data_IF_790856501774
#
_entry.id   IF_790856501774
#
_cell.length_a   1.000
_cell.length_b   1.000
_cell.length_c   1.000
_cell.angle_alpha   90.00
_cell.angle_beta   90.00
_cell.angle_gamma   90.00
#
_symmetry.space_group_name_H-M   'P 1'
#
loop_
_entity.id
_entity.type
_entity.pdbx_description
1 polymer ?
#
# COMPACT_ATOMS: atom_id res chain seq x y z
N UNK A 1 -6.34 -26.41 -40.72
CA UNK A 1 -5.97 -26.14 -39.70
C UNK A 1 -5.08 -24.77 -39.42
N UNK A 2 -3.92 -24.37 -40.57
CA UNK A 2 -3.65 -22.96 -40.89
C UNK A 2 -4.71 -21.87 -41.05
N UNK A 3 -5.59 -22.02 -42.09
CA UNK A 3 -6.57 -21.06 -42.35
C UNK A 3 -7.52 -20.32 -41.28
N UNK A 4 -7.96 -21.52 -40.16
CA UNK A 4 -8.42 -21.01 -39.10
C UNK A 4 -7.57 -20.34 -38.30
N UNK A 5 -6.32 -21.11 -37.96
CA UNK A 5 -5.25 -19.98 -36.85
C UNK A 5 -5.45 -18.88 -37.74
N UNK A 6 -5.46 -18.67 -38.96
CA UNK A 6 -4.98 -17.34 -39.70
C UNK A 6 -6.55 -16.15 -39.50
N UNK A 7 -7.71 -16.77 -39.07
CA UNK A 7 -8.96 -16.01 -38.96
C UNK A 7 -9.10 -15.59 -38.02
N UNK A 8 -8.45 -16.48 -36.72
CA UNK A 8 -8.49 -16.40 -35.47
C UNK A 8 -7.71 -15.13 -35.21
N UNK A 9 -6.09 -15.39 -35.71
CA UNK A 9 -5.07 -14.42 -35.30
C UNK A 9 -6.00 -13.05 -35.93
N UNK A 10 -6.57 -12.71 -36.64
CA UNK A 10 -7.18 -11.84 -37.47
C UNK A 10 -7.96 -10.64 -36.48
N UNK A 11 -8.75 -11.74 -36.52
CA UNK A 11 -10.46 -11.37 -35.64
C UNK A 11 -9.72 -10.83 -33.89
N UNK A 12 -8.66 -11.58 -33.53
CA UNK A 12 -8.29 -11.13 -32.22
C UNK A 12 -7.28 -9.75 -32.56
N UNK A 13 -6.73 -9.69 -33.47
CA UNK A 13 -5.84 -8.70 -33.84
C UNK A 13 -6.40 -7.08 -34.51
N UNK A 14 -7.74 -7.46 -35.07
CA UNK A 14 -8.85 -6.58 -35.09
C UNK A 14 -9.63 -6.03 -33.43
N UNK A 15 -10.01 -6.77 -32.90
CA UNK A 15 -10.30 -7.03 -31.67
C UNK A 15 -9.26 -6.14 -30.72
N UNK A 16 -8.36 -6.22 -30.45
CA UNK A 16 -6.93 -5.76 -29.74
C UNK A 16 -6.41 -4.43 -30.28
N UNK A 17 -6.87 -3.79 -32.18
CA UNK A 17 -6.50 -3.02 -32.58
C UNK A 17 -7.45 -1.52 -31.85
N UNK A 18 -8.63 -1.10 -31.11
CA UNK A 18 -9.21 -0.07 -30.78
C UNK A 18 -8.05 0.04 -28.91
N UNK A 19 -7.62 -1.25 -28.60
CA UNK A 19 -6.51 -1.56 -27.65
C UNK A 19 -5.12 -0.43 -27.23
N UNK A 20 -4.60 -0.87 -28.55
CA UNK A 20 -3.37 -0.90 -29.53
C UNK A 20 -3.59 1.32 -30.10
N UNK A 21 -4.83 1.38 -30.36
CA UNK A 21 -4.90 2.89 -30.71
C UNK A 21 -4.57 3.69 -29.56
N UNK A 22 -5.19 3.31 -28.89
CA UNK A 22 -5.44 3.80 -27.56
C UNK A 22 -4.70 4.14 -26.88
N UNK A 23 -3.60 2.94 -26.64
CA UNK A 23 -2.56 3.12 -25.92
C UNK A 23 -1.45 3.84 -26.61
N UNK A 24 -1.48 4.23 -28.21
CA UNK A 24 -0.18 4.52 -29.09
C UNK A 24 -0.86 6.44 -28.74
N UNK A 25 -2.45 6.45 -28.47
CA UNK A 25 -2.71 8.17 -28.18
C UNK A 25 -2.39 8.04 -26.50
N UNK A 26 -1.71 7.47 -25.99
CA UNK A 26 -1.33 7.92 -24.44
C UNK A 26 -2.65 7.80 -23.63
N UNK A 27 -3.88 7.70 -23.98
CA UNK A 27 -5.28 7.37 -23.72
C UNK A 27 -5.70 6.77 -22.80
N UNK A 28 -5.10 5.47 -23.27
CA UNK A 28 -5.09 4.02 -22.40
C UNK A 28 -5.01 3.93 -20.95
N UNK A 29 -3.75 5.01 -20.87
CA UNK A 29 -2.97 4.74 -19.77
C UNK A 29 -3.91 5.55 -18.73
N UNK A 30 -5.01 6.98 -19.25
CA UNK A 30 -5.78 8.03 -18.97
C UNK A 30 -7.01 7.29 -18.35
N UNK A 31 -7.42 6.35 -19.07
CA UNK A 31 -8.85 5.21 -19.29
C UNK A 31 -8.39 4.77 -18.02
N UNK A 32 -7.70 3.97 -17.89
CA UNK A 32 -7.09 2.96 -16.74
C UNK A 32 -7.42 3.65 -15.31
N UNK A 33 -6.77 4.42 -15.27
CA UNK A 33 -6.59 5.47 -14.33
C UNK A 33 -7.80 5.90 -13.45
N UNK A 34 -8.56 6.43 -14.41
CA UNK A 34 -9.97 6.86 -14.35
C UNK A 34 -11.23 5.56 -13.58
N UNK A 35 -11.10 4.66 -14.49
CA UNK A 35 -12.34 3.52 -14.18
C UNK A 35 -11.73 2.77 -13.27
N UNK A 36 -10.40 2.17 -12.60
CA UNK A 36 -9.86 1.58 -12.12
C UNK A 36 -9.88 1.78 -10.67
N UNK A 37 -10.28 2.77 -10.48
CA UNK A 37 -10.72 3.24 -9.18
C UNK A 37 -12.07 3.16 -8.46
N UNK A 38 -13.17 3.29 -9.50
CA UNK A 38 -14.76 3.01 -9.46
C UNK A 38 -15.00 1.36 -9.70
N UNK A 39 -13.93 0.83 -10.47
CA UNK A 39 -14.19 -0.93 -10.32
C UNK A 39 -13.55 -1.26 -9.76
N UNK A 40 -12.16 -0.74 -8.56
CA UNK A 40 -11.87 -1.55 -7.18
C UNK A 40 -12.59 -1.09 -6.24
N UNK A 41 -13.13 0.29 -5.91
CA UNK A 41 -14.43 0.86 -4.72
C UNK A 41 -15.43 -0.88 -4.78
N UNK A 42 -15.88 -1.21 -6.35
CA UNK A 42 -16.83 -1.91 -5.24
C UNK A 42 -16.72 -3.43 -5.68
N UNK A 43 -15.07 -3.87 -6.04
CA UNK A 43 -14.68 -5.17 -5.56
C UNK A 43 -14.06 -5.37 -4.52
N UNK A 44 -13.54 -3.91 -3.75
CA UNK A 44 -12.50 -4.33 -2.44
C UNK A 44 -13.88 -4.04 -1.33
N UNK A 45 -15.03 -3.66 -1.53
CA UNK A 45 -16.09 -3.68 -0.75
C UNK A 45 -16.42 -5.36 -0.07
N UNK A 46 -16.52 -6.25 -1.11
CA UNK A 46 -17.02 -7.33 -0.92
C UNK A 46 -15.64 -8.23 0.09
N UNK A 47 -14.47 -7.46 -0.59
CA UNK A 47 -13.30 -7.76 -0.31
C UNK A 47 -12.79 -7.99 0.99
N UNK A 48 -13.29 -6.46 1.48
CA UNK A 48 -12.92 -5.92 3.17
C UNK A 48 -13.69 -6.29 4.14
N UNK A 49 -15.34 -6.88 3.75
CA UNK A 49 -16.09 -7.47 4.53
C UNK A 49 -15.60 -8.74 4.92
N UNK A 50 -14.77 -10.12 3.93
CA UNK A 50 -14.62 -10.99 4.56
C UNK A 50 -13.36 -10.94 5.09
N UNK A 51 -11.93 -9.91 4.95
CA UNK A 51 -10.94 -9.57 6.04
C UNK A 51 -11.32 -8.86 6.91
N UNK A 52 -12.23 -8.17 7.60
CA UNK A 52 -12.67 -7.18 8.35
C UNK A 52 -12.22 -7.83 9.82
N UNK A 53 -12.18 -9.16 10.01
CA UNK A 53 -11.38 -9.94 10.98
C UNK A 53 -10.10 -9.84 11.13
N UNK A 54 -9.66 -10.47 9.96
CA UNK A 54 -8.34 -10.10 10.38
C UNK A 54 -7.76 -8.87 9.95
N UNK A 55 -8.34 -8.12 9.24
CA UNK A 55 -7.28 -6.75 9.23
C UNK A 55 -7.81 -6.07 11.30
N UNK A 56 -8.61 -6.32 11.48
CA UNK A 56 -8.86 -6.32 13.09
C UNK A 56 -8.18 -6.34 13.67
N UNK A 57 -7.05 -7.63 13.80
CA UNK A 57 -6.40 -8.32 14.63
C UNK A 57 -5.25 -7.98 14.26
N UNK A 58 -4.52 -7.94 12.89
CA UNK A 58 -3.52 -7.49 12.43
C UNK A 58 -2.93 -5.81 12.82
N UNK A 59 -4.10 -5.13 13.08
CA UNK A 59 -4.10 -3.54 13.77
C UNK A 59 -4.39 -3.24 14.81
N UNK A 60 -4.38 -4.19 15.58
CA UNK A 60 -4.73 -4.46 17.40
C UNK A 60 -3.61 -4.11 17.43
N UNK A 61 -2.42 -4.28 17.14
CA UNK A 61 -0.76 -4.07 17.92
C UNK A 61 -0.31 -2.79 17.58
N UNK A 62 -0.62 -1.43 16.26
CA UNK A 62 -0.48 -0.66 15.81
C UNK A 62 -0.29 0.38 16.72
N UNK A 63 -1.23 0.45 17.68
CA UNK A 63 -1.24 1.13 18.83
C UNK A 63 0.35 1.20 19.65
N UNK A 64 1.06 0.23 19.79
CA UNK A 64 2.20 -0.29 20.69
C UNK A 64 3.75 0.25 19.66
N UNK A 65 3.48 0.96 18.51
CA UNK A 65 4.72 1.33 17.87
C UNK A 65 4.58 2.76 17.76
N UNK A 66 3.68 3.45 18.44
CA UNK A 66 3.47 5.53 18.38
C UNK A 66 5.36 5.82 19.30
N UNK A 67 5.98 6.13 18.60
CA UNK A 67 7.09 6.53 18.82
C UNK A 67 6.89 8.05 20.25
N UNK A 68 7.93 8.51 20.69
CA UNK A 68 7.87 9.20 22.00
C UNK A 68 6.65 10.38 22.02
N UNK A 69 5.48 10.82 21.47
CA UNK A 69 4.89 11.67 21.61
C UNK A 69 3.53 11.10 21.86
N UNK A 70 3.88 9.28 22.04
CA UNK A 70 2.81 9.13 22.58
C UNK A 70 1.63 8.74 21.22
N UNK A 71 1.53 9.86 19.70
CA UNK A 71 0.51 9.63 18.90
C UNK A 71 1.63 8.74 17.95
N UNK A 72 0.65 7.74 17.93
CA UNK A 72 0.84 6.97 16.19
C UNK A 72 1.04 7.75 14.76
N UNK A 73 2.23 7.92 14.17
CA UNK A 73 2.28 8.20 12.46
C UNK A 73 2.24 7.09 11.72
N UNK A 74 1.27 7.07 11.14
CA UNK A 74 1.23 5.92 9.94
C UNK A 74 1.11 6.94 8.48
N UNK A 75 2.05 5.56 7.72
CA UNK A 75 1.96 6.21 6.38
C UNK A 75 1.26 4.60 5.55
N UNK A 76 -0.08 4.76 5.04
CA UNK A 76 -0.95 4.51 4.20
C UNK A 76 -0.06 4.26 2.94
N UNK A 77 0.49 3.34 2.06
CA UNK A 77 1.23 3.12 1.00
C UNK A 77 0.12 2.15 -0.25
N UNK A 78 -0.03 2.86 -1.21
CA UNK A 78 -1.41 2.41 -1.84
C UNK A 78 -2.68 2.45 -1.52
N UNK A 79 -2.88 3.81 -0.61
CA UNK A 79 -4.16 3.71 0.02
C UNK A 79 -5.69 3.13 -0.33
N UNK A 80 -5.47 3.50 -1.87
CA UNK A 80 -6.81 3.31 -2.74
C UNK A 80 -8.02 4.31 -2.12
N UNK A 81 -8.66 3.52 -1.72
CA UNK A 81 -10.19 4.58 -1.18
C UNK A 81 -10.33 4.28 0.23
N UNK A 82 -9.31 4.23 1.28
CA UNK A 82 -9.02 4.47 2.23
C UNK A 82 -9.66 3.23 3.38
N UNK A 83 -9.75 2.03 2.79
CA UNK A 83 -10.43 0.52 3.45
C UNK A 83 -9.72 -0.04 4.51
N UNK A 84 -8.71 0.75 4.79
CA UNK A 84 -8.05 0.39 6.19
C UNK A 84 -8.54 1.28 7.23
N UNK A 85 -8.43 3.16 7.00
CA UNK A 85 -8.94 3.62 8.09
C UNK A 85 -9.78 3.14 9.56
N UNK A 86 -10.83 2.21 8.94
CA UNK A 86 -11.67 2.23 10.16
C UNK A 86 -11.30 0.74 11.13
N UNK A 87 -9.96 0.39 11.12
CA UNK A 87 -9.40 -0.30 11.74
C UNK A 87 -8.24 0.57 12.48
N UNK A 88 -7.81 1.25 12.11
CA UNK A 88 -6.60 1.95 12.85
C UNK A 88 -6.99 2.95 14.39
N UNK A 89 -5.99 2.71 15.22
CA UNK A 89 -6.08 3.24 16.29
C UNK A 89 -6.44 4.41 16.56
N UNK A 90 -7.39 5.60 17.70
CA UNK A 90 -7.68 7.02 17.32
C UNK A 90 -6.45 7.48 18.21
N UNK A 91 -6.67 8.76 17.41
CA UNK A 91 -5.38 9.95 17.06
C UNK A 91 -4.74 9.34 16.26
N UNK A 92 -4.70 8.47 15.66
CA UNK A 92 -3.37 8.03 14.39
C UNK A 92 -3.17 9.35 13.59
N UNK A 93 -2.02 9.56 13.41
CA UNK A 93 -1.84 10.48 12.44
C UNK A 93 -1.91 9.77 10.85
N UNK A 94 -2.75 9.85 9.76
CA UNK A 94 -2.49 9.07 8.74
C UNK A 94 -2.12 9.87 7.67
N UNK A 95 -0.63 9.25 6.96
CA UNK A 95 0.30 9.78 5.43
C UNK A 95 -0.85 8.79 4.53
N UNK A 96 -0.99 9.62 3.13
CA UNK A 96 -1.21 8.55 2.09
C UNK A 96 -0.38 8.74 1.23
N UNK A 97 0.06 7.81 0.61
CA UNK A 97 0.67 7.74 -1.07
C UNK A 97 0.05 7.11 -2.24
N UNK A 98 -0.34 6.84 -2.82
CA UNK A 98 -0.75 6.30 -4.10
C UNK A 98 -0.14 6.89 -5.66
N UNK A 99 -0.04 6.10 -6.47
CA UNK A 99 0.60 6.89 -7.74
C UNK A 99 -1.06 7.38 -8.62
N UNK A 100 -2.31 7.14 -7.85
CA UNK A 100 -3.62 7.55 -9.03
C UNK A 100 -4.11 8.53 -8.21
N UNK A 101 -4.17 10.11 -8.61
CA UNK A 101 -4.35 11.11 -7.65
C UNK A 101 -6.11 10.98 -7.61
N UNK A 102 -6.78 10.25 -8.41
CA UNK A 102 -8.24 10.10 -8.64
C UNK A 102 -8.88 9.51 -7.32
N UNK A 103 -7.87 9.00 -6.72
CA UNK A 103 -8.19 8.32 -5.38
C UNK A 103 -8.88 9.15 -4.08
N UNK A 104 -8.47 10.77 -4.36
CA UNK A 104 -8.28 11.70 -3.54
C UNK A 104 -9.87 11.61 -2.83
N UNK A 105 -10.83 11.53 -4.08
CA UNK A 105 -11.92 12.19 -3.22
C UNK A 105 -12.70 10.93 -2.84
N UNK A 106 -12.62 9.78 -2.77
CA UNK A 106 -12.75 8.33 -2.08
C UNK A 106 -12.14 8.37 -1.00
N UNK A 107 -11.06 8.69 -0.63
CA UNK A 107 -9.95 9.14 0.77
C UNK A 107 -10.82 10.09 1.74
N UNK A 108 -11.21 11.58 1.10
CA UNK A 108 -12.04 12.25 1.81
C UNK A 108 -13.23 11.83 2.20
N UNK A 109 -14.05 11.31 1.17
CA UNK A 109 -15.32 10.30 1.85
C UNK A 109 -14.84 9.13 3.09
N UNK A 110 -14.12 8.64 3.30
CA UNK A 110 -13.48 7.75 3.99
C UNK A 110 -13.33 8.59 5.17
N UNK A 111 -12.53 9.65 5.58
CA UNK A 111 -11.83 10.16 6.29
C UNK A 111 -12.99 10.84 7.14
N UNK A 112 -14.27 11.45 6.46
CA UNK A 112 -15.29 11.51 6.49
C UNK A 112 -15.99 10.97 7.79
N UNK A 113 -16.41 9.64 7.11
CA UNK A 113 -16.48 8.54 8.01
C UNK A 113 -15.95 7.83 9.71
N UNK A 114 -14.44 8.71 9.58
CA UNK A 114 -13.09 8.04 9.94
C UNK A 114 -12.79 8.72 11.21
N UNK A 115 -13.69 9.89 11.68
CA UNK A 115 -13.12 11.42 12.30
C UNK A 115 -12.43 10.97 13.51
N UNK A 116 -12.45 9.27 14.17
CA UNK A 116 -10.94 9.08 14.77
C UNK A 116 -9.90 9.59 14.31
N UNK A 117 -9.19 9.61 13.12
CA UNK A 117 -7.69 9.51 12.77
C UNK A 117 -7.54 11.11 12.44
N UNK A 118 -6.76 11.32 12.90
CA UNK A 118 -6.10 12.31 11.75
C UNK A 118 -5.61 12.86 10.69
N UNK A 119 -6.33 12.51 9.53
CA UNK A 119 -5.47 12.54 8.09
C UNK A 119 -4.67 13.82 8.26
N UNK A 120 -3.81 13.42 7.81
CA UNK A 120 -2.35 14.68 7.40
C UNK A 120 -2.38 15.20 6.04
N UNK A 121 -2.44 14.19 4.70
CA UNK A 121 -2.37 14.64 3.32
C UNK A 121 -2.05 13.20 2.48
N UNK A 122 -2.60 13.53 1.43
CA UNK A 122 -2.41 12.92 0.54
C UNK A 122 -1.30 13.08 -0.58
N UNK A 123 -0.54 11.92 -0.57
CA UNK A 123 0.86 12.48 -1.93
C UNK A 123 0.83 11.50 -3.06
N UNK A 124 0.62 12.06 -4.15
CA UNK A 124 0.62 11.63 -5.42
C UNK A 124 2.19 10.65 -5.60
N UNK A 125 2.03 9.49 -5.86
CA UNK A 125 3.42 9.00 -5.84
C UNK A 125 3.71 7.60 -5.88
N UNK A 126 4.39 7.01 -6.58
CA UNK A 126 4.86 5.54 -6.20
C UNK A 126 5.93 5.29 -5.15
N UNK A 127 5.81 3.74 -4.38
CA UNK A 127 6.10 3.30 -3.81
C UNK A 127 7.56 3.15 -3.73
N UNK A 128 8.07 3.08 -4.99
CA UNK A 128 9.64 3.00 -5.34
C UNK A 128 10.12 4.22 -5.13
N UNK A 129 9.43 5.36 -4.99
CA UNK A 129 9.72 6.85 -4.48
C UNK A 129 9.34 7.45 -3.40
N UNK A 130 9.26 7.57 -2.52
CA UNK A 130 8.66 8.44 -1.65
C UNK A 130 9.26 9.50 -1.21
N UNK A 131 10.23 10.27 -1.89
CA UNK A 131 10.92 11.76 -1.47
C UNK A 131 9.99 12.70 -1.37
N UNK A 132 8.63 12.53 -0.97
CA UNK A 132 7.67 13.55 -0.53
C UNK A 132 7.28 13.17 0.77
N UNK A 133 8.39 11.91 1.39
CA UNK A 133 7.96 11.71 2.75
C UNK A 133 9.76 11.71 3.57
N UNK A 134 9.90 12.72 4.63
CA UNK A 134 11.53 12.89 5.38
C UNK A 134 11.82 11.50 5.52
N UNK A 135 12.78 11.39 5.99
CA UNK A 135 13.75 10.64 6.29
C UNK A 135 13.30 10.34 8.17
N UNK A 136 12.69 8.97 8.65
CA UNK A 136 12.94 9.07 9.85
C UNK A 136 11.84 9.55 10.84
N UNK A 137 10.50 9.94 10.09
CA UNK A 137 9.33 10.69 9.87
C UNK A 137 8.43 9.56 10.53
N UNK A 138 7.94 8.44 10.26
CA UNK A 138 6.91 7.82 10.54
C UNK A 138 7.28 6.79 11.32
N UNK A 139 5.97 6.43 11.94
CA UNK A 139 6.27 5.04 13.67
C UNK A 139 5.85 4.25 12.55
N UNK A 140 5.18 3.90 11.96
CA UNK A 140 4.59 2.43 11.68
C UNK A 140 4.12 2.68 9.60
N UNK A 141 4.50 2.16 8.57
CA UNK A 141 4.34 2.17 7.19
C UNK A 141 3.08 0.81 7.19
N UNK A 142 1.71 0.72 6.63
CA UNK A 142 0.82 0.00 6.42
C UNK A 142 1.02 0.12 4.60
N UNK A 143 1.23 -1.40 4.34
CA UNK A 143 1.13 -1.55 2.51
C UNK A 143 -0.21 -2.55 2.68
N UNK A 144 -1.13 -2.18 2.39
CA UNK A 144 -2.34 -3.80 1.93
C UNK A 144 -1.98 -3.91 0.38
N UNK A 145 -2.30 -5.01 -0.25
CA UNK A 145 -2.35 -5.07 -1.31
C UNK A 145 -1.93 -4.49 -2.06
N UNK A 146 -0.53 -4.12 -1.85
CA UNK A 146 0.22 -3.16 -3.01
C UNK A 146 1.46 -4.13 -3.48
N UNK A 147 2.45 -4.20 -2.84
CA UNK A 147 3.73 -5.14 -3.23
C UNK A 147 3.46 -6.03 -4.74
N UNK A 148 2.49 -6.50 -5.04
CA UNK A 148 2.08 -7.32 -6.51
C UNK A 148 2.22 -6.53 -7.39
N UNK A 149 1.80 -5.26 -6.82
CA UNK A 149 1.76 -4.56 -8.40
C UNK A 149 2.69 -3.38 -8.74
N UNK A 150 3.87 -3.52 -8.03
CA UNK A 150 5.37 -2.77 -7.89
C UNK A 150 5.91 -3.03 -8.46
N UNK A 151 7.11 -2.39 -9.47
CA UNK A 151 7.92 -3.13 -10.00
C UNK A 151 9.08 -3.54 -9.77
N UNK A 152 9.45 -3.09 -8.88
CA UNK A 152 10.37 -3.34 -7.71
C UNK A 152 10.46 -3.14 -6.52
N UNK A 153 10.24 -4.29 -5.45
CA UNK A 153 9.97 -5.02 -4.00
C UNK A 153 11.03 -4.25 -2.86
N UNK A 154 12.09 -4.40 -3.65
CA UNK A 154 13.45 -4.34 -2.59
C UNK A 154 13.69 -2.96 -2.89
N UNK A 155 13.59 -1.90 -4.01
CA UNK A 155 12.85 -0.47 -3.47
C UNK A 155 12.06 -0.05 -3.13
N UNK A 156 10.70 -0.39 -2.78
CA UNK A 156 9.82 -0.39 -1.82
C UNK A 156 10.43 -0.60 -0.41
N UNK A 157 10.93 -1.43 -0.17
CA UNK A 157 11.64 -1.80 1.34
C UNK A 157 12.53 -1.00 1.60
N UNK A 158 13.59 -0.46 1.00
CA UNK A 158 14.59 0.47 0.73
C UNK A 158 13.87 1.97 1.79
N UNK A 159 12.99 2.23 0.22
CA UNK A 159 12.38 3.27 0.91
C UNK A 159 11.60 3.19 2.03
N UNK A 160 10.12 2.74 2.31
CA UNK A 160 9.82 2.22 3.74
C UNK A 160 10.79 2.32 5.10
N UNK A 161 11.86 1.32 4.68
CA UNK A 161 13.25 2.01 5.88
C UNK A 161 13.71 3.21 6.15
N UNK A 162 13.78 3.90 4.77
CA UNK A 162 14.25 5.23 4.96
C UNK A 162 13.20 6.32 5.81
N UNK A 163 12.04 6.15 5.55
CA UNK A 163 10.60 7.07 5.71
C UNK A 163 10.54 6.52 7.72
N UNK A 164 11.07 5.13 8.14
CA UNK A 164 10.95 4.59 9.29
C UNK A 164 11.79 5.23 10.07
N UNK A 165 10.77 6.07 10.84
CA UNK A 165 11.72 6.18 12.54
C UNK A 165 12.67 5.26 13.18
N UNK A 166 13.78 5.67 13.04
CA UNK A 166 15.24 4.90 13.65
C UNK A 166 14.02 4.54 15.20
N UNK A 167 14.41 2.86 15.75
CA UNK A 167 13.79 2.66 17.00
C UNK A 167 14.77 3.53 17.86
N UNK A 168 14.60 4.25 19.11
CA UNK A 168 15.35 4.29 20.06
C UNK A 168 14.89 3.28 21.40
N UNK A 169 16.04 2.57 21.75
CA UNK A 169 15.93 1.42 22.10
C UNK A 169 16.42 1.77 23.39
N UNK A 170 15.69 2.18 25.06
CA UNK A 170 16.31 2.56 25.85
C UNK A 170 16.05 1.31 26.65
N UNK A 171 16.92 0.40 26.92
CA UNK A 171 17.12 -0.73 27.71
C UNK A 171 18.90 0.01 28.19
N UNK A 172 18.66 -0.78 29.82
CA UNK A 172 20.50 -0.73 30.27
C UNK A 172 20.87 -2.18 29.58
N UNK A 173 21.24 -1.87 28.28
CA UNK A 173 22.07 -3.02 27.50
C UNK A 173 22.55 -3.47 26.44
N UNK A 174 23.84 -3.48 26.06
CA UNK A 174 24.66 -3.28 24.97
C UNK A 174 24.20 -4.42 23.58
N UNK A 175 23.49 -3.25 22.66
CA UNK A 175 23.54 -4.09 21.22
C UNK A 175 22.64 -4.34 20.47
N UNK A 176 21.03 -4.02 20.48
CA UNK A 176 19.57 -4.15 19.65
C UNK A 176 19.46 -2.71 19.52
N UNK A 177 19.39 -2.70 18.01
CA UNK A 177 18.17 -1.30 17.71
C UNK A 177 17.01 -2.29 16.71
N UNK A 178 15.89 -2.13 16.61
CA UNK A 178 15.16 -2.83 15.97
C UNK A 178 13.81 -1.92 15.47
N UNK A 179 14.06 -1.44 13.87
CA UNK A 179 13.13 -0.82 13.64
C UNK A 179 11.97 -1.47 13.07
N UNK A 180 10.93 -1.43 13.27
CA UNK A 180 9.59 -2.43 13.69
C UNK A 180 8.63 -2.24 12.52
N UNK A 181 8.95 -2.69 11.15
CA UNK A 181 8.19 -2.80 10.23
C UNK A 181 6.49 -3.61 9.97
N UNK A 182 5.34 -2.89 9.82
CA UNK A 182 4.36 -3.83 9.77
C UNK A 182 4.23 -4.00 8.39
N UNK A 183 4.71 -5.34 7.45
CA UNK A 183 4.22 -5.64 6.37
C UNK A 183 2.90 -6.22 6.63
N UNK A 184 1.94 -5.80 5.37
CA UNK A 184 0.90 -6.79 5.45
C UNK A 184 0.53 -6.92 4.03
N UNK A 185 1.22 -8.01 3.26
CA UNK A 185 0.67 -8.69 2.26
C UNK A 185 -0.68 -9.78 2.21
N UNK A 186 -1.62 -9.35 1.32
CA UNK A 186 -2.48 -10.01 1.33
C UNK A 186 -3.21 -10.92 -0.12
N UNK A 187 -2.03 -10.72 -1.20
CA UNK A 187 -2.28 -11.13 -2.08
C UNK A 187 -2.16 -12.49 -2.59
N UNK A 188 -2.34 -13.15 -2.77
CA UNK A 188 -1.60 -14.61 -2.51
C UNK A 188 -0.63 -15.01 -3.24
N UNK A 189 0.12 -15.37 -2.64
CA UNK A 189 1.59 -16.10 -3.17
C UNK A 189 2.44 -16.43 -1.70
N UNK A 190 2.60 -17.61 -1.33
CA UNK A 190 3.99 -18.24 -0.72
C UNK A 190 4.54 -17.92 0.68
N UNK A 191 3.58 -17.54 1.13
CA UNK A 191 4.43 -16.63 2.67
C UNK A 191 2.84 -16.90 3.42
N UNK A 192 2.36 -17.89 3.84
CA UNK A 192 1.93 -18.43 5.34
C UNK A 192 0.79 -17.63 5.07
N UNK A 193 -0.47 -17.50 6.64
CA UNK A 193 -1.63 -16.29 7.26
C UNK A 193 -0.77 -15.34 7.38
N UNK A 194 -1.85 -14.08 7.34
CA UNK A 194 -1.42 -12.98 7.56
C UNK A 194 -0.20 -12.98 8.63
N UNK A 195 0.98 -12.52 8.07
CA UNK A 195 2.03 -12.54 9.17
C UNK A 195 2.29 -10.91 9.71
N UNK A 196 2.29 -10.25 10.48
CA UNK A 196 3.51 -9.08 10.81
C UNK A 196 4.56 -9.73 10.44
N UNK A 197 5.20 -9.05 9.48
CA UNK A 197 6.61 -9.76 9.77
C UNK A 197 7.42 -8.41 10.30
N UNK A 198 7.40 -8.97 11.44
CA UNK A 198 9.03 -8.24 12.66
C UNK A 198 10.30 -8.13 11.85
N UNK A 199 10.70 -7.61 10.70
CA UNK A 199 11.93 -7.34 10.71
C UNK A 199 13.04 -7.07 11.74
N UNK A 200 13.41 -8.04 12.27
CA UNK A 200 14.20 -8.01 13.19
C UNK A 200 15.73 -7.69 11.86
N UNK A 201 16.34 -6.43 11.72
CA UNK A 201 17.44 -6.21 11.54
C UNK A 201 18.72 -7.16 12.08
N UNK A 202 18.83 -8.19 11.91
CA UNK A 202 19.66 -8.85 11.79
C UNK A 202 20.68 -8.93 10.71
N UNK A 203 22.19 -8.40 10.51
CA UNK A 203 22.64 -8.47 9.29
C UNK A 203 22.50 -9.73 8.62
N UNK A 204 22.07 -10.25 7.95
CA UNK A 204 22.28 -11.13 7.15
C UNK A 204 21.59 -10.99 5.21
N UNK A 205 21.70 -9.96 4.48
CA UNK A 205 21.76 -10.03 3.63
C UNK A 205 23.14 -10.24 2.87
N UNK A 206 23.45 -11.28 2.34
CA UNK A 206 24.75 -12.28 2.04
C UNK A 206 24.41 -12.70 0.55
N UNK A 207 25.21 -11.89 -0.15
CA UNK A 207 25.30 -12.38 -1.62
C UNK A 207 24.50 -13.18 -2.52
#
# INVERSE_FOLDING_TARGET
MAFVVFVLQLAISILLLPVHLLNFLGLWSWICKMWFPCFLSRFTVIYNKQMASKKRELFSNLQEFAGPSGKLSLLELGCGTGANFKFYPPECRVTCIDPNPNFEKYLVQSIAENRHLQFERFLVGVGENMHQVADGTVDAVVCTLVLCSVRNQEQVLREVRRVLRPAVLFYPSPGTAASRLSFTCSCGQRHGPASVFNYRTDTEFKS
#
